data_IF_841505838871
#
_entry.id   IF_841505838871
#
_cell.length_a   1.000
_cell.length_b   1.000
_cell.length_c   1.000
_cell.angle_alpha   90.00
_cell.angle_beta   90.00
_cell.angle_gamma   90.00
#
_symmetry.space_group_name_H-M   'P 1'
#
loop_
_entity.id
_entity.type
_entity.pdbx_description
1 polymer ?
#
# COMPACT_ATOMS: atom_id res chain seq x y z
N UNK A 1 11.52 -6.31 11.54
CA UNK A 1 10.87 -6.60 10.37
C UNK A 1 9.73 -7.76 10.15
N UNK A 2 8.58 -7.77 10.30
CA UNK A 2 7.60 -8.58 10.36
C UNK A 2 7.21 -9.32 9.32
N UNK A 3 7.55 -10.63 9.45
CA UNK A 3 7.54 -11.70 8.52
C UNK A 3 6.50 -12.37 7.83
N UNK A 4 6.73 -12.62 6.32
CA UNK A 4 5.55 -12.88 5.55
C UNK A 4 4.64 -13.78 6.41
N UNK A 5 4.46 -14.75 6.93
CA UNK A 5 3.61 -15.66 8.19
C UNK A 5 3.19 -14.93 9.30
N UNK A 6 4.08 -14.16 9.76
CA UNK A 6 3.48 -13.53 10.46
C UNK A 6 2.61 -12.57 10.62
N UNK A 7 2.84 -11.92 9.06
CA UNK A 7 1.77 -10.81 9.03
C UNK A 7 0.27 -11.84 9.05
N UNK A 8 0.35 -12.53 7.98
CA UNK A 8 -0.35 -13.80 7.65
C UNK A 8 -1.34 -13.89 8.97
N UNK A 9 -0.76 -14.50 9.66
CA UNK A 9 -0.97 -15.02 11.15
C UNK A 9 -1.90 -14.04 12.07
N UNK A 10 -1.03 -12.93 12.24
CA UNK A 10 -2.15 -11.43 12.79
C UNK A 10 -3.33 -10.98 12.37
N UNK A 11 -3.20 -11.00 10.69
CA UNK A 11 -4.55 -11.06 10.30
C UNK A 11 -5.73 -11.61 10.21
N UNK A 12 -5.34 -13.59 10.30
CA UNK A 12 -6.24 -14.26 10.60
C UNK A 12 -6.79 -14.34 12.14
N UNK A 13 -6.03 -13.75 13.08
CA UNK A 13 -6.40 -13.81 14.52
C UNK A 13 -7.81 -12.82 14.41
N UNK A 14 -7.79 -12.03 13.88
CA UNK A 14 -9.42 -10.88 13.93
C UNK A 14 -10.21 -11.05 12.24
N UNK A 15 -9.70 -11.59 11.52
CA UNK A 15 -10.41 -12.29 10.44
C UNK A 15 -10.08 -13.38 9.87
N UNK A 16 -10.73 -14.74 10.27
CA UNK A 16 -10.24 -16.28 9.94
C UNK A 16 -10.72 -16.64 8.73
N UNK A 17 -11.58 -15.20 7.84
CA UNK A 17 -11.67 -15.91 6.90
C UNK A 17 -11.16 -15.24 5.74
N UNK A 18 -10.07 -14.25 6.17
CA UNK A 18 -9.23 -13.75 4.94
C UNK A 18 -8.23 -14.52 4.16
N UNK A 19 -8.29 -14.14 3.03
CA UNK A 19 -7.34 -14.78 2.02
C UNK A 19 -5.88 -14.54 2.12
N UNK A 20 -5.88 -15.63 3.04
CA UNK A 20 -4.05 -15.77 2.72
C UNK A 20 -3.27 -15.88 1.57
N UNK A 21 -3.74 -16.54 0.63
CA UNK A 21 -3.59 -16.12 -0.58
C UNK A 21 -3.25 -14.97 -1.26
N UNK A 22 -4.08 -14.17 -1.05
CA UNK A 22 -4.26 -12.95 -1.31
C UNK A 22 -3.00 -11.67 -0.55
N UNK A 23 -3.12 -12.53 0.68
CA UNK A 23 -2.55 -11.56 1.33
C UNK A 23 -0.93 -11.83 1.18
N UNK A 24 -0.36 -12.95 1.11
CA UNK A 24 1.05 -13.47 0.83
C UNK A 24 0.99 -12.84 -0.46
N UNK A 25 0.66 -13.06 -1.70
CA UNK A 25 0.78 -12.65 -2.95
C UNK A 25 1.22 -11.26 -2.68
N UNK A 26 0.74 -10.05 -2.39
CA UNK A 26 0.86 -8.83 -1.88
C UNK A 26 2.11 -8.43 -1.05
N UNK A 27 2.58 -9.24 -0.17
CA UNK A 27 3.84 -9.02 0.67
C UNK A 27 5.09 -9.58 -0.54
N UNK A 28 4.86 -10.81 -1.02
CA UNK A 28 5.54 -11.25 -2.52
C UNK A 28 5.90 -9.88 -3.02
N UNK A 29 5.03 -9.61 -3.85
CA UNK A 29 5.07 -8.35 -4.32
C UNK A 29 5.80 -7.09 -4.08
N UNK A 30 5.12 -6.48 -3.17
CA UNK A 30 5.98 -5.44 -2.64
C UNK A 30 7.44 -5.84 -2.29
N UNK A 31 8.06 -7.14 -1.82
CA UNK A 31 9.60 -7.08 -1.81
C UNK A 31 10.15 -7.42 -3.56
N UNK A 32 9.27 -7.84 -4.14
CA UNK A 32 9.46 -8.03 -5.54
C UNK A 32 10.23 -6.55 -6.19
N UNK A 33 8.89 -6.17 -6.62
CA UNK A 33 9.45 -4.52 -6.65
C UNK A 33 10.18 -3.19 -5.97
N UNK A 34 10.24 -3.25 -4.69
CA UNK A 34 11.40 -2.74 -4.29
C UNK A 34 12.48 -3.52 -3.54
N UNK A 35 12.75 -4.41 -4.20
CA UNK A 35 14.01 -5.95 -3.85
C UNK A 35 15.21 -5.48 -3.96
N UNK A 36 15.42 -4.33 -4.74
CA UNK A 36 16.65 -3.60 -5.32
C UNK A 36 17.08 -2.03 -4.41
N UNK A 37 16.10 -1.46 -4.11
CA UNK A 37 15.87 -0.45 -3.72
C UNK A 37 16.16 -0.42 -2.14
N UNK A 38 17.04 0.89 -1.56
CA UNK A 38 17.05 1.19 -0.69
C UNK A 38 16.48 2.50 -0.32
N UNK A 39 16.42 2.32 0.96
CA UNK A 39 16.21 3.79 1.68
C UNK A 39 17.49 5.00 2.32
N UNK A 40 17.44 5.98 2.33
CA UNK A 40 18.36 6.95 3.02
C UNK A 40 19.46 6.40 3.63
N UNK A 41 18.76 5.53 4.83
CA UNK A 41 19.53 4.86 5.90
C UNK A 41 20.09 3.61 5.56
N UNK A 42 19.91 2.88 4.54
CA UNK A 42 20.75 1.92 3.62
C UNK A 42 19.87 0.70 3.91
N UNK A 43 18.73 0.68 4.88
CA UNK A 43 17.72 -0.15 4.79
C UNK A 43 16.98 -0.55 3.52
N UNK A 44 16.59 -2.10 3.20
CA UNK A 44 15.61 -2.42 2.16
C UNK A 44 14.54 -1.41 1.95
N UNK A 45 14.07 -1.20 1.21
CA UNK A 45 12.99 -0.13 0.89
C UNK A 45 11.36 -1.02 1.57
N UNK A 46 11.51 -2.42 0.60
CA UNK A 46 10.16 -2.58 1.21
C UNK A 46 9.73 -2.72 2.66
N UNK A 47 11.01 -3.06 3.68
CA UNK A 47 11.17 -2.59 5.02
C UNK A 47 9.26 -1.46 5.34
N UNK A 48 9.49 -0.34 4.84
CA UNK A 48 8.34 0.60 4.83
C UNK A 48 7.08 -0.11 4.73
N UNK A 49 6.61 -0.26 3.64
CA UNK A 49 5.50 -0.92 3.57
C UNK A 49 4.89 -1.88 4.06
N UNK A 50 5.69 -3.07 4.86
CA UNK A 50 5.36 -3.91 5.41
C UNK A 50 5.22 -3.52 7.17
N UNK A 51 6.20 -2.37 7.81
CA UNK A 51 6.06 -2.34 8.82
C UNK A 51 4.74 -1.26 8.96
N UNK A 52 4.07 -0.63 7.88
CA UNK A 52 3.01 -0.29 8.06
C UNK A 52 1.44 -1.03 7.77
N UNK A 53 2.07 -2.32 7.10
CA UNK A 53 0.45 -2.99 6.90
C UNK A 53 0.83 -3.81 8.65
N UNK A 54 1.72 -4.27 9.17
CA UNK A 54 1.95 -4.86 10.61
C UNK A 54 1.36 -3.57 11.40
N UNK A 55 1.16 -2.66 11.60
CA UNK A 55 0.87 -1.58 12.11
C UNK A 55 -0.96 -1.64 12.15
N UNK A 56 -1.13 -1.57 11.10
CA UNK A 56 -2.64 -1.61 10.25
C UNK A 56 -3.39 -2.85 11.29
N UNK A 57 -2.38 -4.37 11.27
CA UNK A 57 -3.26 -5.18 12.15
C UNK A 57 -3.30 -4.84 13.24
N UNK A 58 -2.93 -4.10 14.68
CA UNK A 58 -3.18 -3.61 15.41
C UNK A 58 -4.28 -3.12 15.35
N UNK A 59 -4.82 -2.45 14.57
CA UNK A 59 -6.08 -1.61 14.54
C UNK A 59 -7.17 -2.86 13.92
N UNK A 60 -7.05 -3.76 13.49
CA UNK A 60 -7.85 -5.03 13.35
C UNK A 60 -8.64 -4.47 11.98
N UNK A 61 -7.34 -4.03 10.42
CA UNK A 61 -8.60 -3.45 9.43
C UNK A 61 -8.69 -4.89 8.49
N UNK A 62 -9.41 -4.50 7.58
CA UNK A 62 -9.76 -5.45 6.73
C UNK A 62 -8.68 -5.87 5.82
N UNK A 63 -8.74 -7.25 5.29
CA UNK A 63 -7.65 -7.60 4.00
C UNK A 63 -7.26 -6.20 3.23
N UNK A 64 -8.25 -5.90 2.23
CA UNK A 64 -8.34 -5.00 1.27
C UNK A 64 -7.29 -3.68 1.67
N UNK A 65 -7.41 -3.45 2.96
CA UNK A 65 -6.45 -1.95 3.72
C UNK A 65 -5.36 -2.86 4.00
N UNK A 66 -5.06 -3.79 4.84
CA UNK A 66 -3.62 -4.43 4.82
C UNK A 66 -3.00 -4.88 3.71
N UNK A 67 -3.64 -5.00 2.41
CA UNK A 67 -3.01 -5.52 0.67
C UNK A 67 -2.77 -3.79 0.62
N UNK A 68 -3.15 -3.01 0.77
CA UNK A 68 -3.49 -1.57 0.35
C UNK A 68 -1.99 -0.68 0.80
N UNK A 69 -1.92 -1.26 1.63
CA UNK A 69 -0.68 -0.82 3.14
C UNK A 69 0.53 -1.63 2.40
N UNK A 70 0.61 -2.32 1.72
CA UNK A 70 1.34 -3.51 1.50
C UNK A 70 2.00 -2.69 0.14
N UNK A 71 1.03 -2.20 -0.61
CA UNK A 71 1.40 -1.63 -2.06
C UNK A 71 1.43 -0.25 -1.78
N UNK A 72 1.06 0.56 -0.92
CA UNK A 72 0.67 1.62 -1.59
C UNK A 72 1.71 2.88 -2.08
N UNK A 73 3.03 2.62 -1.79
CA UNK A 73 4.53 3.30 -2.08
C UNK A 73 4.41 2.13 -3.60
N UNK A 74 3.89 0.73 -3.99
CA UNK A 74 4.69 0.51 -5.11
C UNK A 74 4.38 1.16 -7.14
N UNK A 75 3.43 1.85 -6.27
CA UNK A 75 3.34 2.30 -7.92
C UNK A 75 4.10 3.92 -7.98
N UNK A 76 3.81 4.35 -6.95
CA UNK A 76 4.50 5.97 -7.25
C UNK A 76 6.50 5.80 -7.38
N UNK A 77 6.75 4.23 -5.93
CA UNK A 77 8.60 4.30 -6.27
C UNK A 77 8.59 3.46 -7.31
N UNK A 78 7.86 2.27 -8.34
CA UNK A 78 8.43 1.44 -9.08
C UNK A 78 8.01 1.36 -10.51
N UNK A 79 8.22 0.74 -11.24
CA UNK A 79 7.78 0.84 -12.71
C UNK A 79 5.82 -0.30 -12.47
N UNK A 80 5.71 -0.39 -11.44
CA UNK A 80 4.29 -0.89 -11.29
C UNK A 80 3.32 0.00 -11.81
N UNK A 81 2.31 -0.54 -12.60
CA UNK A 81 1.31 0.27 -12.73
C UNK A 81 -0.10 -0.22 -11.99
N UNK A 82 -1.42 0.93 -11.98
CA UNK A 82 -2.65 0.65 -11.45
C UNK A 82 -3.31 -0.94 -11.97
N UNK A 83 -3.38 -0.72 -13.35
CA UNK A 83 -3.48 -1.92 -14.12
C UNK A 83 -2.89 -3.15 -13.55
N UNK A 84 -1.51 -3.57 -13.29
CA UNK A 84 -1.01 -4.53 -12.51
C UNK A 84 -1.22 -4.58 -11.18
N UNK A 85 -1.75 -3.76 -10.45
CA UNK A 85 -2.39 -3.92 -9.11
C UNK A 85 -4.21 -4.35 -9.55
N UNK A 86 -4.50 -3.93 -10.46
CA UNK A 86 -5.98 -4.86 -10.72
C UNK A 86 -6.02 -6.10 -11.19
N UNK A 87 -5.35 -5.87 -11.70
CA UNK A 87 -5.17 -7.80 -12.28
C UNK A 87 -4.57 -8.67 -11.31
N UNK A 88 -3.75 -8.33 -10.62
CA UNK A 88 -3.01 -9.25 -9.13
C UNK A 88 -3.83 -9.37 -8.41
N UNK A 89 -4.86 -8.06 -8.16
CA UNK A 89 -5.34 -7.77 -6.34
C UNK A 89 -6.72 -7.76 -6.58
N UNK A 90 -7.14 -7.59 -7.79
CA UNK A 90 -8.90 -7.10 -8.18
C UNK A 90 -8.93 -5.54 -7.88
N UNK A 91 -10.10 -5.21 -8.48
CA UNK A 91 -10.58 -3.25 -8.41
C UNK A 91 -10.46 -2.74 -7.16
N UNK A 92 -10.50 -3.29 -6.08
CA UNK A 92 -11.01 -2.49 -5.13
C UNK A 92 -9.66 -2.41 -4.80
N UNK A 93 -9.06 -2.99 -4.34
CA UNK A 93 -7.44 -3.17 -4.19
C UNK A 93 -6.72 -1.52 -4.96
N UNK A 94 -7.10 -2.07 -6.32
CA UNK A 94 -6.54 -1.06 -7.22
C UNK A 94 -6.79 0.20 -7.25
N UNK A 95 -8.02 0.57 -6.73
CA UNK A 95 -8.99 2.04 -6.25
C UNK A 95 -8.34 2.37 -4.99
N UNK A 96 -8.51 1.82 -3.90
CA UNK A 96 -7.54 2.05 -2.87
C UNK A 96 -5.78 2.60 -3.18
N UNK A 97 -5.39 1.55 -3.77
CA UNK A 97 -3.47 1.79 -3.93
C UNK A 97 -3.63 3.50 -4.99
N UNK A 98 -4.49 3.33 -5.62
CA UNK A 98 -4.83 4.92 -6.57
C UNK A 98 -5.18 6.21 -6.12
N UNK A 99 -5.65 5.67 -5.01
CA UNK A 99 -6.77 6.94 -4.25
C UNK A 99 -5.33 7.57 -2.96
N UNK A 100 -4.82 6.44 -2.31
CA UNK A 100 -3.73 6.68 -1.34
C UNK A 100 -2.21 7.49 -2.21
N UNK A 101 -2.00 6.97 -3.30
CA UNK A 101 -1.13 7.74 -4.35
C UNK A 101 -1.30 9.10 -4.56
N UNK A 102 -2.42 9.21 -5.08
CA UNK A 102 -3.42 10.41 -5.68
C UNK A 102 -3.22 12.00 -4.35
N UNK A 103 -3.45 10.93 -3.17
CA UNK A 103 -3.07 12.18 -1.75
C UNK A 103 -2.29 12.12 -1.66
N UNK A 104 -1.19 11.68 -1.38
CA UNK A 104 0.36 11.78 -1.31
C UNK A 104 0.76 12.97 -2.69
N UNK A 105 0.31 12.47 -4.01
CA UNK A 105 0.77 13.76 -4.67
C UNK A 105 0.31 15.08 -4.42
N UNK A 106 -1.01 15.34 -3.61
CA UNK A 106 -1.79 16.28 -3.43
C UNK A 106 -0.92 17.02 -2.03
N UNK A 107 -1.03 16.43 -1.04
CA UNK A 107 0.07 16.45 -0.03
C UNK A 107 1.53 16.66 -0.10
N UNK A 108 2.28 16.81 -1.44
CA UNK A 108 3.19 17.44 -1.99
C UNK A 108 3.32 18.56 -2.68
N UNK A 109 2.21 18.93 -2.98
CA UNK A 109 2.25 19.95 -3.49
C UNK A 109 2.22 21.49 -2.95
N UNK A 110 3.27 22.62 -3.60
CA UNK A 110 3.26 24.06 -2.57
C UNK A 110 1.61 24.24 -2.32
N UNK A 111 1.60 25.05 -0.62
CA UNK A 111 0.04 25.19 -0.42
C UNK A 111 -0.56 26.24 -1.43
N UNK A 112 -0.54 26.95 -1.90
CA UNK A 112 -1.02 28.01 -3.12
C UNK A 112 -1.82 26.54 -3.90
N UNK A 113 -1.05 25.94 -4.32
CA UNK A 113 -1.18 24.80 -5.55
C UNK A 113 -2.52 23.86 -4.65
N UNK A 114 -2.35 23.42 -3.55
CA UNK A 114 -3.64 22.23 -2.90
C UNK A 114 -4.74 23.39 -2.95
N UNK A 115 -4.53 24.40 -2.13
CA UNK A 115 -5.68 25.13 -2.13
C UNK A 115 -6.65 25.36 -3.76
N UNK A 116 -5.94 25.69 -4.49
CA UNK A 116 -6.49 25.48 -6.08
C UNK A 116 -6.88 24.31 -6.11
N UNK A 117 -6.50 23.40 -6.27
CA UNK A 117 -6.87 21.83 -6.29
C UNK A 117 -8.00 20.87 -6.07
N UNK A 118 -8.40 21.59 -4.31
CA UNK A 118 -9.69 21.71 -3.26
C UNK A 118 -10.43 22.10 -3.80
N UNK A 119 -10.55 23.49 -4.30
CA UNK A 119 -11.42 24.53 -5.03
C UNK A 119 -11.82 23.89 -6.13
N UNK A 120 -11.49 23.17 -7.40
CA UNK A 120 -11.49 22.66 -8.28
C UNK A 120 -12.23 21.40 -8.32
N UNK A 121 -11.87 20.68 -7.40
CA UNK A 121 -12.82 19.64 -6.50
C UNK A 121 -14.12 19.83 -6.51
N UNK A 122 -14.11 21.05 -5.42
CA UNK A 122 -15.39 21.45 -4.95
C UNK A 122 -16.55 22.20 -5.48
N UNK A 123 -15.80 22.49 -7.03
CA UNK A 123 -16.69 23.13 -7.78
C UNK A 123 -17.34 21.60 -9.75
N UNK A 124 -16.78 20.78 -8.92
CA UNK A 124 -17.24 19.73 -9.76
C UNK A 124 -18.08 18.66 -8.82
#
# INVERSE_FOLDING_TARGET
MLRQYELVERVKEYDPDADEALLNRAYVYTVQKHGTQKRASGDPYFSHPVEVAGLMTDLKLDQETIITALLHDTVEDTLATIEDVEEHFGSEVARLVDGVTKLSKIEAMPENERAAENLRKFLL
#
